data_IF_532994566552
#
_entry.id   IF_532994566552
#
_cell.length_a   1.000
_cell.length_b   1.000
_cell.length_c   1.000
_cell.angle_alpha   90.00
_cell.angle_beta   90.00
_cell.angle_gamma   90.00
#
_symmetry.space_group_name_H-M   'P 1'
#
loop_
_entity.id
_entity.type
_entity.pdbx_description
1 polymer ?
#
# COMPACT_ATOMS: atom_id res chain seq x y z
N UNK A 1 17.69 3.05 18.53
CA UNK A 1 15.92 2.05 18.78
C UNK A 1 15.01 3.57 18.63
N UNK A 2 14.21 3.44 18.01
CA UNK A 2 12.55 4.18 18.40
C UNK A 2 12.00 4.14 19.11
N UNK A 3 11.54 4.98 20.12
CA UNK A 3 10.50 4.84 21.19
C UNK A 3 9.06 4.66 20.87
N UNK A 4 8.08 4.40 21.26
CA UNK A 4 6.51 4.61 21.02
C UNK A 4 6.12 6.19 21.04
N UNK A 5 6.96 6.67 21.90
CA UNK A 5 6.50 8.61 21.71
C UNK A 5 7.00 8.83 20.73
N UNK A 6 8.19 8.26 19.92
CA UNK A 6 8.59 9.07 18.41
C UNK A 6 7.65 8.66 17.15
N UNK A 7 7.22 7.41 17.60
CA UNK A 7 6.29 6.32 16.48
C UNK A 7 5.18 7.46 16.64
N UNK A 8 4.26 7.82 17.81
CA UNK A 8 3.20 8.29 17.71
C UNK A 8 2.55 9.92 17.56
N UNK A 9 4.22 10.39 17.30
CA UNK A 9 4.08 11.87 16.75
C UNK A 9 3.84 11.67 15.08
N UNK A 10 4.00 10.64 14.88
CA UNK A 10 3.75 10.60 13.27
C UNK A 10 2.19 10.65 12.74
N UNK A 11 1.60 10.62 13.98
CA UNK A 11 0.08 10.25 13.49
C UNK A 11 -0.76 11.62 14.16
N UNK A 12 -0.84 12.69 13.61
CA UNK A 12 -1.55 14.17 13.95
C UNK A 12 -2.73 13.85 15.20
N UNK A 13 -3.81 12.68 14.80
CA UNK A 13 -4.68 12.57 15.25
C UNK A 13 -4.38 12.14 16.78
N UNK A 14 -3.44 11.85 17.03
CA UNK A 14 -3.23 11.04 18.47
C UNK A 14 -3.06 12.28 20.02
N UNK A 15 -3.20 13.25 18.87
CA UNK A 15 -2.58 14.83 19.74
C UNK A 15 -4.45 15.25 20.58
N UNK A 16 -5.30 14.37 20.09
CA UNK A 16 -6.21 14.79 20.51
C UNK A 16 -7.27 13.60 21.00
N UNK A 17 -7.11 12.62 20.20
CA UNK A 17 -7.72 10.85 20.12
C UNK A 17 -6.90 9.74 20.91
N UNK A 18 -7.61 9.28 21.75
CA UNK A 18 -7.17 7.87 22.11
C UNK A 18 -7.90 6.82 20.92
N UNK A 19 -7.17 6.70 19.81
CA UNK A 19 -7.50 6.07 18.33
C UNK A 19 -7.61 4.40 18.99
N UNK A 20 -8.99 3.62 19.10
CA UNK A 20 -9.00 2.41 19.92
C UNK A 20 -9.31 1.46 18.73
N UNK A 21 -9.32 1.94 17.51
CA UNK A 21 -10.22 1.15 16.36
C UNK A 21 -9.31 0.53 14.72
N UNK A 22 -8.14 0.40 15.67
CA UNK A 22 -7.08 0.54 14.31
C UNK A 22 -7.06 -1.63 13.58
N UNK A 23 -8.13 -2.31 13.97
CA UNK A 23 -8.55 -3.18 13.51
C UNK A 23 -9.23 -3.04 12.42
N UNK A 24 -10.23 -2.18 12.17
CA UNK A 24 -10.59 -1.69 11.35
C UNK A 24 -10.41 -1.00 10.55
N UNK A 25 -9.67 0.23 10.26
CA UNK A 25 -9.09 1.11 9.77
C UNK A 25 -7.66 1.87 10.61
N UNK A 26 -6.56 1.14 10.05
CA UNK A 26 -5.47 1.96 11.10
C UNK A 26 -5.31 4.06 10.65
N UNK A 27 -5.14 4.55 11.72
CA UNK A 27 -4.33 5.96 11.12
C UNK A 27 -3.55 6.08 10.44
N UNK A 28 -3.16 7.08 9.40
CA UNK A 28 -2.42 7.14 8.33
C UNK A 28 -1.05 8.27 9.24
N UNK A 29 -0.16 7.90 9.40
CA UNK A 29 1.08 8.22 9.56
C UNK A 29 1.27 9.78 8.52
N UNK A 30 2.42 10.56 8.95
CA UNK A 30 2.53 11.01 7.66
C UNK A 30 3.56 11.45 6.95
N UNK A 31 3.77 10.16 6.76
CA UNK A 31 5.28 9.60 5.81
C UNK A 31 4.39 9.11 4.49
N UNK A 32 2.90 8.51 4.77
CA UNK A 32 2.42 7.88 3.66
C UNK A 32 1.62 9.10 3.31
N UNK A 33 1.04 10.03 3.71
CA UNK A 33 0.40 11.66 3.95
C UNK A 33 1.59 12.42 2.56
N UNK A 34 2.81 12.34 2.52
CA UNK A 34 3.78 12.82 2.01
C UNK A 34 3.78 12.17 0.79
N UNK A 35 4.00 11.01 0.63
CA UNK A 35 3.61 10.25 -0.71
C UNK A 35 2.61 10.19 -1.47
N UNK A 36 0.73 10.60 -0.66
CA UNK A 36 -0.03 10.87 -1.95
C UNK A 36 0.34 12.38 -2.16
N UNK A 37 0.80 13.03 -1.12
CA UNK A 37 0.79 14.47 -2.14
C UNK A 37 1.80 14.48 -2.80
N UNK A 38 3.27 13.90 -3.02
CA UNK A 38 4.00 13.93 -4.08
C UNK A 38 3.77 13.07 -5.50
N UNK A 39 2.46 11.92 -5.05
CA UNK A 39 2.33 11.66 -6.38
C UNK A 39 0.71 12.45 -6.96
N UNK A 40 0.20 12.72 -6.17
CA UNK A 40 -1.05 14.02 -6.64
C UNK A 40 -0.34 15.32 -7.32
N UNK A 41 1.16 15.75 -6.57
CA UNK A 41 1.57 17.00 -7.32
C UNK A 41 2.11 16.56 -8.33
N UNK A 42 2.79 15.35 -9.02
CA UNK A 42 3.55 14.58 -9.78
C UNK A 42 2.33 14.97 -11.29
N UNK A 43 1.07 14.04 -10.74
CA UNK A 43 0.05 14.27 -11.68
C UNK A 43 -0.48 15.65 -12.07
N UNK A 44 -0.86 16.14 -11.04
CA UNK A 44 -1.54 17.51 -11.36
C UNK A 44 -0.41 18.85 -12.51
N UNK A 45 0.89 18.49 -11.78
CA UNK A 45 1.61 19.40 -12.52
C UNK A 45 2.42 18.63 -13.96
N UNK A 46 1.93 17.37 -14.01
CA UNK A 46 2.46 16.67 -15.16
C UNK A 46 3.76 16.55 -14.72
N UNK A 47 4.60 16.66 -13.86
CA UNK A 47 6.04 16.37 -13.73
C UNK A 47 6.26 15.25 -14.36
N UNK A 48 6.68 14.83 -15.69
CA UNK A 48 7.41 14.03 -16.29
C UNK A 48 8.66 13.78 -16.68
N UNK A 49 8.98 14.73 -17.00
CA UNK A 49 10.70 15.08 -17.59
C UNK A 49 10.81 14.44 -19.00
N UNK A 50 11.66 13.66 -19.25
CA UNK A 50 12.14 13.14 -20.45
C UNK A 50 11.17 11.72 -20.85
N UNK A 51 10.09 11.00 -20.00
CA UNK A 51 9.24 9.73 -19.32
C UNK A 51 8.06 10.02 -20.09
N UNK A 52 7.39 9.19 -20.05
CA UNK A 52 5.54 8.99 -19.50
C UNK A 52 5.25 9.54 -18.43
N UNK A 53 4.33 9.56 -17.63
CA UNK A 53 3.91 9.81 -16.46
C UNK A 53 3.87 8.10 -16.22
N UNK A 54 3.26 7.12 -17.21
CA UNK A 54 3.05 5.83 -16.86
C UNK A 54 3.86 5.37 -16.82
N UNK A 55 5.38 5.71 -17.48
CA UNK A 55 6.35 4.53 -17.00
C UNK A 55 6.86 5.52 -15.27
N UNK A 56 6.71 6.29 -14.70
CA UNK A 56 7.02 6.97 -13.65
C UNK A 56 6.67 5.85 -12.56
N UNK A 57 4.60 5.94 -12.88
CA UNK A 57 4.01 5.28 -11.76
C UNK A 57 4.54 3.58 -12.26
N UNK A 58 4.80 3.14 -13.11
CA UNK A 58 5.01 1.43 -13.34
C UNK A 58 6.38 1.49 -12.81
N UNK A 59 7.48 2.31 -12.54
CA UNK A 59 8.91 2.51 -11.74
C UNK A 59 8.46 2.31 -10.29
N UNK A 60 7.70 3.41 -9.40
CA UNK A 60 7.19 3.21 -8.53
C UNK A 60 6.27 1.90 -8.25
N UNK A 61 5.25 1.57 -8.77
CA UNK A 61 4.78 -0.06 -8.24
C UNK A 61 5.79 -0.58 -8.52
N UNK A 62 6.90 -1.31 -9.31
CA UNK A 62 7.76 -2.29 -9.09
C UNK A 62 8.68 -2.36 -8.02
N UNK A 63 8.86 -0.82 -7.71
CA UNK A 63 9.74 -0.80 -6.18
C UNK A 63 8.98 -1.10 -5.07
N UNK A 64 7.22 -0.66 -5.32
CA UNK A 64 7.00 -1.10 -4.17
C UNK A 64 6.47 -2.81 -4.29
N UNK A 65 6.36 -3.02 -5.05
CA UNK A 65 6.34 -4.12 -5.26
C UNK A 65 7.89 -5.41 -4.78
N UNK A 66 9.07 -4.73 -5.33
CA UNK A 66 10.25 -5.31 -4.09
C UNK A 66 10.51 -5.32 -3.36
N UNK A 67 9.75 -4.20 -2.84
CA UNK A 67 9.62 -3.79 -1.45
C UNK A 67 8.47 -4.75 0.13
N UNK A 68 7.61 -4.80 -0.98
CA UNK A 68 6.56 -6.00 -0.10
C UNK A 68 7.37 -7.34 -0.66
N UNK A 69 7.56 -7.70 -1.54
CA UNK A 69 8.16 -9.15 -1.65
C UNK A 69 9.53 -9.56 -0.36
N UNK A 70 10.09 -8.46 -0.18
CA UNK A 70 10.90 -8.66 0.91
C UNK A 70 10.55 -8.71 2.16
N UNK A 71 9.67 -7.73 2.41
CA UNK A 71 8.80 -7.80 3.85
C UNK A 71 8.13 -9.33 4.22
N UNK A 72 7.68 -9.88 3.22
CA UNK A 72 6.92 -11.32 3.30
C UNK A 72 7.82 -12.09 2.87
N UNK A 73 8.51 -12.30 2.42
CA UNK A 73 9.58 -12.90 2.13
C UNK A 73 9.00 -14.02 1.30
N UNK A 74 8.81 -13.34 -0.01
CA UNK A 74 8.56 -13.56 -1.54
C UNK A 74 9.12 -13.48 -2.73
N UNK A 75 8.90 -13.46 -4.12
CA UNK A 75 9.51 -12.71 -5.27
C UNK A 75 8.86 -11.72 -5.71
N UNK A 76 8.97 -10.80 -6.46
CA UNK A 76 8.27 -9.56 -6.83
C UNK A 76 7.28 -10.18 -7.73
N UNK A 77 7.50 -11.50 -8.13
CA UNK A 77 6.48 -11.98 -9.10
C UNK A 77 5.21 -12.64 -8.95
N UNK A 78 5.38 -12.98 -7.33
CA UNK A 78 4.10 -13.59 -6.31
C UNK A 78 3.20 -12.46 -5.91
N UNK A 79 3.20 -11.20 -6.16
CA UNK A 79 2.65 -10.15 -5.44
C UNK A 79 1.77 -9.81 -6.81
N UNK A 80 0.16 -9.70 -6.95
CA UNK A 80 -0.74 -8.76 -7.56
C UNK A 80 -1.00 -7.64 -6.78
N UNK A 81 -1.45 -6.75 -7.17
CA UNK A 81 -2.08 -5.49 -6.40
C UNK A 81 -3.43 -5.66 -6.54
N UNK A 82 -4.18 -5.10 -5.59
CA UNK A 82 -5.36 -5.56 -5.63
C UNK A 82 -6.20 -4.37 -5.03
N UNK A 83 -7.34 -3.69 -5.02
CA UNK A 83 -8.38 -3.11 -4.05
C UNK A 83 -8.55 -3.14 -2.49
N UNK A 84 -8.71 -4.33 -2.11
CA UNK A 84 -8.55 -4.94 -0.50
C UNK A 84 -8.46 -6.37 -0.02
N UNK A 85 -8.92 -6.69 0.99
CA UNK A 85 -8.58 -7.93 1.17
C UNK A 85 -9.75 -8.82 0.28
N UNK A 86 -10.93 -8.12 0.55
CA UNK A 86 -12.11 -9.24 0.01
C UNK A 86 -11.69 -8.64 -1.57
N UNK A 87 -11.45 -8.15 -2.57
CA UNK A 87 -10.96 -8.21 -3.80
C UNK A 87 -9.98 -9.53 -3.96
N UNK A 88 -8.68 -9.31 -3.14
CA UNK A 88 -8.01 -10.38 -3.48
C UNK A 88 -8.47 -12.09 -3.10
N UNK A 89 -9.68 -12.04 -1.95
CA UNK A 89 -10.26 -13.09 -1.86
C UNK A 89 -10.67 -13.39 -2.90
N UNK A 90 -11.31 -13.15 -3.95
CA UNK A 90 -12.48 -12.92 -4.53
C UNK A 90 -11.77 -13.36 -6.36
N UNK A 91 -10.04 -13.21 -6.09
CA UNK A 91 -9.44 -13.11 -7.38
C UNK A 91 -8.97 -14.69 -7.32
N UNK A 92 -8.36 -15.19 -5.86
CA UNK A 92 -8.42 -16.83 -5.88
C UNK A 92 -9.64 -17.54 -5.76
N UNK A 93 -10.42 -17.31 -5.34
CA UNK A 93 -11.68 -18.14 -5.14
C UNK A 93 -11.95 -18.09 -7.08
N UNK A 94 -12.66 -17.49 -7.27
CA UNK A 94 -12.95 -16.99 -8.87
C UNK A 94 -11.97 -17.42 -9.90
N UNK A 95 -10.75 -17.43 -9.42
CA UNK A 95 -9.06 -17.97 -10.35
C UNK A 95 -8.99 -19.51 -10.19
N UNK A 96 -10.30 -20.20 -9.38
CA UNK A 96 -9.44 -21.41 -9.38
C UNK A 96 -10.32 -22.75 -9.34
N UNK A 97 -9.95 -23.57 -10.40
CA UNK A 97 -10.87 -23.99 -10.63
C UNK A 97 -11.28 -25.63 -10.39
N UNK A 98 -12.75 -25.24 -9.04
CA UNK A 98 -12.96 -25.62 -7.92
C UNK A 98 -14.02 -26.99 -9.27
N UNK A 99 -14.11 -28.36 -8.17
CA UNK A 99 -14.53 -29.46 -8.37
C UNK A 99 -15.11 -29.96 -7.23
N UNK A 100 -16.30 -30.73 -7.55
CA UNK A 100 -17.57 -30.70 -6.73
C UNK A 100 -16.35 -32.10 -5.57
N UNK A 101 -16.73 -31.64 -4.25
CA UNK A 101 -16.00 -32.23 -2.94
C UNK A 101 -14.44 -31.49 -3.21
N UNK A 102 -13.86 -31.26 -3.55
CA UNK A 102 -12.81 -29.99 -2.63
C UNK A 102 -13.61 -29.15 -1.76
N UNK A 103 -12.43 -29.33 -0.92
CA UNK A 103 -13.01 -28.12 0.53
C UNK A 103 -11.79 -27.03 0.90
#
# INVERSE_FOLDING_TARGET
>A
MVSVDEIRRDFPALAEWTYLDNAFVSLMPRQVREGYDRWADQWYNFDVGNRTILSGWLDAANRVRGAMAAFIGVTPKEIAYTMCTGSGLNIAINGTKWKKGDN
#
